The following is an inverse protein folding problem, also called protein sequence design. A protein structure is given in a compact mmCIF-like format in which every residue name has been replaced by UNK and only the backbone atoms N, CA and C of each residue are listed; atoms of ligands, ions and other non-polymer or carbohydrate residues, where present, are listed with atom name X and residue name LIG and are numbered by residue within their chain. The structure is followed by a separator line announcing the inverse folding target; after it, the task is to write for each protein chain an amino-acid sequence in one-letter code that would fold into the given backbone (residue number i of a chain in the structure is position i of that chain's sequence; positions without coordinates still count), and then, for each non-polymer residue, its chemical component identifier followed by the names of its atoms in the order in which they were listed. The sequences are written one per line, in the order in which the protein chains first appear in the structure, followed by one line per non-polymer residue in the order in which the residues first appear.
data_IF_977125211136
#
_entry.id   IF_977125211136
#
_cell.length_a   1.000
_cell.length_b   1.000
_cell.length_c   1.000
_cell.angle_alpha   90.00
_cell.angle_beta   90.00
_cell.angle_gamma   90.00
#
_symmetry.space_group_name_H-M   'P 1'
#
loop_
_entity.id
_entity.type
_entity.pdbx_description
1 polymer ?
#
# COMPACT_ATOMS: atom_id res chain seq x y z
N UNK A 1 3.93 17.57 0.30
CA UNK A 1 3.33 16.69 1.42
C UNK A 1 2.93 15.25 1.06
N UNK A 2 2.21 15.28 0.82
CA UNK A 2 1.98 13.51 0.47
C UNK A 2 3.35 12.30 0.07
N UNK A 3 3.26 13.35 -1.31
CA UNK A 3 4.51 12.17 -2.16
C UNK A 3 5.81 12.55 -1.69
N UNK A 4 6.24 13.58 -0.03
CA UNK A 4 6.95 13.06 0.51
C UNK A 4 6.99 11.91 1.62
N UNK A 5 6.03 11.71 1.75
CA UNK A 5 5.73 10.76 2.88
C UNK A 5 4.84 10.91 3.89
N UNK A 6 4.46 11.99 3.95
CA UNK A 6 3.56 12.15 5.05
C UNK A 6 1.88 11.92 4.83
N UNK A 7 1.58 10.42 5.21
CA UNK A 7 0.15 9.56 5.68
C UNK A 7 0.36 8.78 5.78
N UNK A 8 -0.75 8.07 6.47
CA UNK A 8 -0.46 6.71 7.40
C UNK A 8 -2.42 6.10 7.01
N UNK A 9 -2.48 5.00 7.99
CA UNK A 9 -4.03 4.61 7.97
C UNK A 9 -4.67 4.69 9.54
N UNK A 10 -5.88 4.66 9.60
CA UNK A 10 -6.29 5.32 11.26
C UNK A 10 -7.43 3.81 10.94
N UNK A 11 -7.88 2.77 11.54
CA UNK A 11 -8.88 2.05 11.67
C UNK A 11 -9.88 2.80 12.84
N UNK A 12 -11.04 2.88 12.77
CA UNK A 12 -11.88 3.21 13.88
C UNK A 12 -12.49 2.11 13.77
N UNK A 13 -12.80 1.46 15.03
CA UNK A 13 -13.37 0.44 14.98
C UNK A 13 -14.81 0.42 15.50
N UNK A 14 -15.66 0.02 14.79
CA UNK A 14 -17.19 -0.07 15.01
C UNK A 14 -17.80 -0.01 16.46
N UNK A 15 -19.13 0.83 16.95
CA UNK A 15 -19.07 0.45 18.27
C UNK A 15 -19.79 -0.93 18.64
N UNK A 16 -20.47 -1.51 17.36
CA UNK A 16 -21.61 -2.66 17.59
C UNK A 16 -20.84 -3.67 16.61
N UNK A 17 -19.29 -4.25 17.30
CA UNK A 17 -19.08 -5.62 16.75
C UNK A 17 -17.74 -4.99 16.10
N UNK A 18 -16.91 -5.80 16.12
CA UNK A 18 -15.61 -5.75 15.57
C UNK A 18 -15.37 -6.97 14.37
N UNK A 19 -14.30 -6.48 13.48
CA UNK A 19 -13.64 -7.56 12.46
C UNK A 19 -13.46 -8.77 12.86
N UNK A 20 -13.52 -9.82 12.05
CA UNK A 20 -13.34 -10.80 12.92
C UNK A 20 -11.93 -11.32 12.99
N UNK A 21 -11.56 -11.79 14.22
CA UNK A 21 -10.47 -12.32 14.31
C UNK A 21 -9.44 -12.85 13.30
N UNK A 22 -8.09 -12.91 12.86
CA UNK A 22 -7.31 -13.47 12.06
C UNK A 22 -5.92 -13.75 12.90
N UNK A 23 -5.13 -14.36 11.97
CA UNK A 23 -3.71 -14.68 13.14
C UNK A 23 -2.85 -13.86 13.11
N UNK A 24 -2.44 -12.75 11.46
CA UNK A 24 -1.91 -12.15 11.52
C UNK A 24 -2.45 -10.91 10.94
N UNK A 25 -1.66 -9.80 11.78
CA UNK A 25 -2.55 -8.55 10.98
C UNK A 25 -1.50 -7.93 10.40
N UNK A 26 -1.57 -7.09 9.48
CA UNK A 26 -0.45 -6.35 8.35
C UNK A 26 -0.96 -5.04 7.94
N UNK A 27 0.15 -3.72 7.89
CA UNK A 27 -0.26 -2.62 7.45
C UNK A 27 1.21 -2.46 6.31
N UNK A 28 -0.40 -1.76 5.07
CA UNK A 28 0.60 -1.60 4.01
C UNK A 28 0.11 -0.08 3.31
N UNK A 29 0.88 0.66 2.88
CA UNK A 29 0.52 1.37 2.07
C UNK A 29 1.38 1.23 0.52
N UNK A 30 0.21 1.99 -0.74
CA UNK A 30 1.25 2.24 -1.56
C UNK A 30 1.19 4.02 -1.72
N UNK A 31 2.39 4.29 -2.05
CA UNK A 31 3.04 5.64 -2.52
C UNK A 31 3.79 5.68 -3.66
N UNK A 32 3.36 6.98 -4.65
CA UNK A 32 4.32 7.52 -5.07
C UNK A 32 5.77 8.26 -4.66
N UNK A 33 6.33 8.13 -5.57
CA UNK A 33 7.65 9.67 -5.14
C UNK A 33 8.08 10.28 -6.59
N UNK A 34 8.33 11.44 -6.86
CA UNK A 34 8.63 12.21 -7.94
C UNK A 34 9.62 12.59 -7.37
N UNK A 35 10.78 12.48 -8.46
CA UNK A 35 11.82 13.20 -8.39
C UNK A 35 13.04 13.09 -9.72
N UNK A 36 13.38 14.78 -9.22
CA UNK A 36 14.59 14.78 -10.36
C UNK A 36 15.83 13.98 -10.87
N UNK A 37 16.11 13.52 -11.90
CA UNK A 37 17.24 12.51 -11.95
C UNK A 37 18.28 12.93 -11.20
N UNK A 38 19.12 12.02 -10.41
CA UNK A 38 19.60 12.47 -9.61
C UNK A 38 21.26 13.41 -10.02
N UNK A 39 21.37 13.80 -8.65
CA UNK A 39 23.14 14.89 -9.75
C UNK A 39 23.89 13.74 -9.77
N UNK A 40 25.14 14.10 -10.66
CA UNK A 40 26.17 13.07 -10.59
C UNK A 40 27.18 14.07 -9.96
N UNK A 41 27.73 13.28 -8.43
CA UNK A 41 28.79 13.61 -7.99
C UNK A 41 30.47 14.17 -8.24
N UNK A 42 31.26 14.05 -8.11
CA UNK A 42 32.29 14.57 -7.92
C UNK A 42 33.64 13.36 -8.22
N UNK A 43 32.44 12.05 -7.31
CA UNK A 43 33.03 10.60 -7.58
C UNK A 43 32.88 9.66 -8.71
N UNK A 44 31.69 10.81 -9.54
CA UNK A 44 30.86 10.06 -11.00
C UNK A 44 29.89 9.06 -10.27
N UNK A 45 29.37 9.30 -9.41
CA UNK A 45 28.40 8.44 -8.63
C UNK A 45 27.12 9.27 -9.09
N UNK A 46 25.84 8.71 -9.07
CA UNK A 46 24.67 9.51 -8.54
C UNK A 46 24.53 9.73 -7.28
N UNK A 47 23.67 10.92 -7.03
CA UNK A 47 23.87 11.48 -5.60
C UNK A 47 22.62 10.16 -5.02
N UNK A 48 22.61 9.71 -4.11
CA UNK A 48 21.40 8.84 -3.26
C UNK A 48 19.76 9.90 -2.85
N UNK A 49 20.58 11.15 -2.80
CA UNK A 49 19.77 12.53 -2.64
C UNK A 49 19.21 13.18 -3.86
N UNK A 50 17.90 12.68 -4.31
CA UNK A 50 17.48 13.54 -5.15
C UNK A 50 16.57 14.64 -5.05
N UNK A 51 16.18 15.90 -5.56
CA UNK A 51 15.13 16.95 -5.03
C UNK A 51 13.56 16.07 -6.24
N UNK A 52 12.80 16.65 -5.15
CA UNK A 52 11.20 16.84 -5.79
C UNK A 52 10.63 17.14 -7.34
N UNK A 53 10.16 16.66 -7.90
CA UNK A 53 9.79 16.89 -9.16
C UNK A 53 8.43 17.58 -9.43
N UNK A 54 8.36 18.52 -9.28
CA UNK A 54 6.68 19.10 -9.50
C UNK A 54 6.41 18.99 -10.93
N UNK A 55 7.33 19.53 -11.87
CA UNK A 55 6.55 18.58 -13.58
C UNK A 55 6.35 17.21 -13.65
N UNK A 56 6.87 16.18 -12.87
CA UNK A 56 6.44 15.30 -12.87
C UNK A 56 5.36 14.98 -12.37
N UNK A 57 5.24 15.30 -10.80
CA UNK A 57 3.72 15.36 -9.93
C UNK A 57 3.09 15.80 -10.69
N UNK A 58 2.85 16.60 -11.33
CA UNK A 58 1.64 17.32 -12.08
C UNK A 58 1.28 16.51 -13.26
N UNK A 59 2.11 15.61 -13.93
CA UNK A 59 1.81 14.79 -15.12
C UNK A 59 1.35 12.93 -15.05
N UNK A 60 1.51 13.33 -13.60
CA UNK A 60 1.57 11.93 -13.11
C UNK A 60 2.23 11.04 -13.69
N UNK A 61 3.21 11.27 -13.72
CA UNK A 61 4.65 10.22 -14.01
C UNK A 61 5.35 10.19 -13.01
N UNK A 62 5.04 8.96 -12.13
CA UNK A 62 5.88 8.63 -10.83
C UNK A 62 7.38 8.23 -11.13
N UNK A 63 8.45 8.60 -10.56
CA UNK A 63 9.60 8.16 -10.52
C UNK A 63 9.40 6.71 -10.15
N UNK A 64 8.93 6.28 -8.81
CA UNK A 64 8.46 5.31 -8.59
C UNK A 64 7.49 4.49 -7.59
N UNK A 65 6.82 4.04 -7.72
CA UNK A 65 5.78 3.36 -7.12
C UNK A 65 6.09 2.28 -6.19
N UNK A 66 5.99 2.88 -4.52
CA UNK A 66 6.19 1.63 -3.52
C UNK A 66 5.66 1.33 -2.35
N UNK A 67 5.51 -0.16 -1.58
CA UNK A 67 5.04 0.05 -0.60
C UNK A 67 5.72 0.69 1.04
N UNK A 68 5.18 1.00 1.59
CA UNK A 68 5.45 1.23 2.39
C UNK A 68 6.78 2.22 2.71
N UNK A 69 7.04 3.34 1.98
CA UNK A 69 8.12 4.56 1.79
C UNK A 69 9.22 4.54 0.99
N UNK A 70 9.96 3.25 0.38
CA UNK A 70 10.98 2.79 -0.43
C UNK A 70 10.70 1.52 -1.25
N UNK A 71 11.75 1.28 -2.07
CA UNK A 71 12.07 0.17 -2.93
C UNK A 71 12.42 -1.08 -1.87
N UNK A 72 11.99 -1.89 -2.14
CA UNK A 72 12.43 -3.29 -1.52
C UNK A 72 11.69 -3.18 0.25
N UNK A 73 11.25 -2.35 1.11
CA UNK A 73 10.56 -2.31 1.88
C UNK A 73 9.85 -3.83 2.46
N UNK A 74 9.05 -3.96 1.35
CA UNK A 74 8.48 -5.27 2.00
C UNK A 74 8.96 -6.51 1.54
N UNK A 75 10.55 -6.71 0.97
CA UNK A 75 10.60 -7.86 -0.33
C UNK A 75 11.66 -8.39 0.48
N UNK A 76 12.96 -7.51 1.01
CA UNK A 76 14.53 -8.27 1.37
C UNK A 76 14.37 -6.91 3.20
N UNK A 77 13.51 -6.33 3.49
CA UNK A 77 13.80 -5.58 4.42
C UNK A 77 13.18 -5.93 5.81
N UNK A 78 11.77 -5.70 5.30
CA UNK A 78 10.70 -6.21 6.51
C UNK A 78 9.37 -7.20 5.67
N UNK A 79 9.89 -8.20 4.79
CA UNK A 79 8.96 -9.04 4.14
C UNK A 79 7.70 -9.55 5.31
N UNK A 80 6.70 -9.82 4.50
CA UNK A 80 5.56 -9.92 5.33
C UNK A 80 5.77 -11.42 5.18
N UNK A 81 5.28 -12.42 6.48
CA UNK A 81 5.98 -13.64 7.13
C UNK A 81 4.13 -14.34 7.54
N UNK A 82 4.01 -15.57 6.97
CA UNK A 82 2.94 -15.98 7.55
C UNK A 82 3.40 -17.54 7.58
N UNK A 83 2.20 -18.96 8.10
CA UNK A 83 2.82 -19.89 7.97
C UNK A 83 1.14 -20.66 7.02
N UNK A 84 1.41 -22.03 6.63
CA UNK A 84 0.20 -22.16 6.01
C UNK A 84 -0.51 -22.93 6.89
N UNK A 85 -2.23 -22.37 6.60
CA UNK A 85 -3.07 -22.52 7.83
C UNK A 85 -3.28 -21.37 8.16
N UNK A 86 -2.63 -20.13 8.21
CA UNK A 86 -3.01 -18.69 8.85
C UNK A 86 -3.58 -17.96 8.31
N UNK A 87 -4.75 -17.76 9.06
CA UNK A 87 -5.33 -16.76 8.37
C UNK A 87 -4.60 -14.72 8.20
N UNK A 88 -4.83 -14.37 7.43
CA UNK A 88 -3.57 -12.83 7.26
C UNK A 88 -4.93 -11.80 6.91
N UNK A 89 -4.75 -10.69 7.48
CA UNK A 89 -5.50 -9.61 7.33
C UNK A 89 -4.58 -8.60 6.88
N UNK A 90 -4.32 -8.25 5.91
CA UNK A 90 -3.91 -6.60 5.43
C UNK A 90 -4.79 -5.50 5.22
N UNK A 91 -4.34 -4.29 6.07
CA UNK A 91 -4.91 -3.08 6.23
C UNK A 91 -4.23 -2.49 5.42
N UNK A 92 -4.93 -2.50 3.37
CA UNK A 92 -4.09 -1.58 2.94
C UNK A 92 -4.69 -0.45 2.15
N UNK A 93 -3.88 0.38 2.42
CA UNK A 93 -4.18 1.88 1.73
C UNK A 93 -3.41 2.14 0.74
N UNK A 94 -4.06 2.87 0.14
CA UNK A 94 -3.47 3.95 -1.32
C UNK A 94 -3.51 5.61 -1.19
N UNK A 95 -1.97 5.96 -0.36
CA UNK A 95 -1.90 6.95 -0.13
C UNK A 95 -1.49 8.00 -2.05
N UNK A 96 -1.20 7.59 -2.90
CA UNK A 96 -1.24 7.83 -3.77
C UNK A 96 -0.01 8.69 -4.04
N UNK A 97 0.06 10.20 -4.40
CA UNK A 97 -0.97 11.12 -4.45
C UNK A 97 -2.03 11.20 -5.53
N UNK A 98 -2.09 10.10 -6.86
CA UNK A 98 -2.47 10.65 -8.16
C UNK A 98 -3.05 8.83 -8.44
N UNK A 99 -2.30 8.15 -8.86
CA UNK A 99 -2.60 6.70 -8.90
C UNK A 99 -3.72 6.01 -8.58
N UNK A 100 -4.34 5.37 -8.97
CA UNK A 100 -5.21 4.09 -8.39
C UNK A 100 -4.46 2.89 -8.21
N UNK A 101 -4.29 1.81 -7.35
CA UNK A 101 -3.58 0.59 -6.81
C UNK A 101 -4.77 -0.28 -7.49
N UNK A 102 -4.57 -1.21 -8.49
CA UNK A 102 -5.03 -2.86 -8.33
C UNK A 102 -4.68 -3.12 -7.97
N UNK A 103 -4.70 -3.21 -6.21
CA UNK A 103 -3.93 -4.34 -5.21
C UNK A 103 -4.67 -6.10 -5.79
N UNK A 104 -3.25 -6.44 -5.44
CA UNK A 104 -3.13 -7.98 -5.35
C UNK A 104 -2.72 -8.49 -5.12
N UNK A 105 -2.49 -9.96 -4.30
CA UNK A 105 -1.71 -11.02 -3.71
C UNK A 105 -1.49 -12.12 -4.75
N UNK A 106 -0.20 -12.20 -5.53
CA UNK A 106 -0.02 -13.17 -6.76
C UNK A 106 -0.31 -14.40 -5.59
N UNK A 107 -0.84 -15.48 -6.44
CA UNK A 107 -0.67 -16.71 -5.67
C UNK A 107 -1.95 -17.21 -4.72
N UNK A 108 -3.05 -15.92 -4.20
CA UNK A 108 -4.02 -16.30 -3.52
C UNK A 108 -5.48 -15.66 -4.04
N UNK A 109 -6.62 -15.71 -3.42
CA UNK A 109 -7.28 -14.74 -3.63
C UNK A 109 -8.05 -14.44 -2.16
N UNK A 110 -8.67 -12.79 -2.01
CA UNK A 110 -9.22 -12.57 -1.08
C UNK A 110 -10.40 -13.09 -0.18
N UNK A 111 -10.19 -13.93 0.75
CA UNK A 111 -11.25 -14.65 1.64
C UNK A 111 -12.51 -13.70 1.64
N UNK A 112 -12.02 -12.37 2.28
CA UNK A 112 -13.11 -10.90 2.09
C UNK A 112 -12.40 -10.08 1.65
N UNK A 113 -12.93 -8.58 1.11
CA UNK A 113 -12.56 -7.49 0.63
C UNK A 113 -13.73 -6.76 1.37
N UNK A 114 -13.29 -5.78 2.35
CA UNK A 114 -13.65 -4.67 2.65
C UNK A 114 -13.83 -3.37 2.08
N UNK A 115 -13.84 -2.95 1.03
CA UNK A 115 -13.96 -2.46 -0.15
C UNK A 115 -13.83 -0.72 0.13
N UNK A 116 -13.33 -0.01 0.02
CA UNK A 116 -13.35 1.39 0.44
C UNK A 116 -13.32 1.71 1.90
N UNK A 117 -12.98 0.56 2.98
CA UNK A 117 -12.60 0.98 3.82
C UNK A 117 -14.23 0.50 4.66
N UNK A 118 -15.44 -0.02 4.19
CA UNK A 118 -16.33 -0.39 4.63
C UNK A 118 -16.51 -1.71 5.18
N UNK A 119 -16.42 -1.11 6.79
CA UNK A 119 -16.88 -2.63 7.62
C UNK A 119 -17.87 -2.80 8.32
N UNK A 120 -18.88 -2.19 7.69
CA UNK A 120 -20.52 -2.04 8.07
C UNK A 120 -21.30 -3.28 7.08
N UNK A 121 -20.80 -2.44 6.42
CA UNK A 121 -21.49 -3.68 4.62
C UNK A 121 -20.92 -5.23 4.85
N UNK A 122 -21.40 -5.91 3.79
CA UNK A 122 -21.17 -7.72 3.80
C UNK A 122 -19.83 -7.11 2.55
N UNK A 123 -18.84 -7.83 3.33
CA UNK A 123 -17.61 -7.79 2.20
C UNK A 123 -17.84 -8.69 0.96
N UNK A 124 -17.21 -8.32 0.34
CA UNK A 124 -16.76 -8.98 -0.78
C UNK A 124 -15.74 -10.12 -1.06
N UNK A 125 -16.31 -11.31 -1.55
CA UNK A 125 -15.95 -12.66 -1.32
C UNK A 125 -15.31 -13.31 -2.31
N UNK A 126 -14.40 -13.65 -2.46
CA UNK A 126 -12.93 -14.76 -3.01
C UNK A 126 -13.07 -13.99 -4.30
N UNK A 127 -12.35 -12.81 -4.02
CA UNK A 127 -11.71 -11.36 -5.05
C UNK A 127 -10.64 -11.64 -5.29
N UNK A 128 -10.27 -11.69 -6.73
CA UNK A 128 -8.52 -11.58 -6.99
C UNK A 128 -8.16 -10.34 -6.63
N UNK A 129 -8.80 -9.46 -6.99
CA UNK A 129 -7.86 -7.89 -7.53
C UNK A 129 -9.54 -7.12 -7.07
N UNK A 130 -8.40 -6.02 -6.37
CA UNK A 130 -9.22 -4.80 -5.70
C UNK A 130 -8.75 -3.17 -5.70
N UNK A 131 -9.51 -2.74 -6.65
CA UNK A 131 -9.36 -1.64 -6.76
C UNK A 131 -9.46 -0.32 -5.61
N UNK A 132 -8.18 0.44 -5.20
CA UNK A 132 -8.44 1.09 -4.59
C UNK A 132 -7.83 2.54 -4.85
N UNK A 133 -8.83 3.45 -4.74
CA UNK A 133 -8.55 5.14 -4.86
C UNK A 133 -7.64 5.52 -4.45
N UNK A 134 -6.86 6.82 -5.03
CA UNK A 134 -5.88 7.90 -3.97
C UNK A 134 -6.27 8.20 -2.96
N UNK A 135 -5.88 8.41 -2.09
CA UNK A 135 -6.70 8.89 -0.63
C UNK A 135 -7.57 7.75 -0.06
N UNK A 136 -7.77 6.41 -0.82
CA UNK A 136 -8.21 5.53 -0.28
C UNK A 136 -7.95 4.18 -0.03
N UNK A 137 -8.53 3.38 0.99
CA UNK A 137 -8.15 2.14 1.84
C UNK A 137 -9.24 1.02 1.43
N UNK A 138 -8.59 0.20 1.69
CA UNK A 138 -9.59 -1.53 2.06
C UNK A 138 -8.53 -2.45 2.66
N UNK A 139 -9.82 -3.31 3.53
CA UNK A 139 -8.92 -4.53 4.13
C UNK A 139 -9.13 -5.70 3.51
N UNK A 140 -8.38 -6.64 3.84
CA UNK A 140 -8.60 -7.75 2.86
C UNK A 140 -8.26 -8.63 3.95
N UNK A 141 -8.81 -10.14 3.89
CA UNK A 141 -8.70 -11.08 4.46
C UNK A 141 -8.02 -12.20 3.88
N UNK A 142 -7.08 -13.21 4.11
CA UNK A 142 -6.98 -14.30 3.10
C UNK A 142 -6.81 -15.30 4.07
N UNK A 143 -6.35 -16.67 3.20
CA UNK A 143 -5.70 -18.03 4.52
C UNK A 143 -4.54 -17.95 3.22
N UNK A 144 -3.61 -18.96 4.00
CA UNK A 144 -2.17 -18.94 3.44
C UNK A 144 -1.77 -20.43 3.38
#
# INVERSE_FOLDING_TARGET
HIANGMYGLMYVQPAEGDLPKVDREYYVMQSEFYHEPPEVEDNGRPSEVVEFSYPNALREEPSVVVFNGHENALKTDKPLKARAGESVRIFFGNAGPNLTSSFHVIGTAFNKVYRDGDVLSPPGQYVQTVSVPSGGSTIVDMNM
#
